data_IF_176891082461
#
_entry.id   IF_176891082461
#
_cell.length_a   1.000
_cell.length_b   1.000
_cell.length_c   1.000
_cell.angle_alpha   90.00
_cell.angle_beta   90.00
_cell.angle_gamma   90.00
#
_symmetry.space_group_name_H-M   'P 1'
#
loop_
_entity.id
_entity.type
_entity.pdbx_description
1 polymer ?
#
# COMPACT_ATOMS: atom_id res chain seq x y z
N UNK A 1 12.07 -11.28 16.60
CA UNK A 1 11.45 -13.25 16.50
C UNK A 1 10.13 -13.51 16.60
N UNK A 2 9.80 -13.62 17.84
CA UNK A 2 8.07 -14.02 18.07
C UNK A 2 7.32 -13.43 17.34
N UNK A 3 7.49 -12.47 16.75
CA UNK A 3 5.92 -11.87 16.01
C UNK A 3 6.02 -12.42 15.25
N UNK A 4 7.40 -13.19 14.32
CA UNK A 4 7.31 -14.06 13.44
C UNK A 4 6.97 -15.27 13.16
N UNK A 5 6.61 -16.25 14.49
CA UNK A 5 6.43 -17.22 14.70
C UNK A 5 4.78 -17.72 15.29
N UNK A 6 4.50 -16.20 15.56
CA UNK A 6 2.97 -16.00 16.02
C UNK A 6 2.49 -15.69 14.72
N UNK A 7 2.75 -14.98 13.96
CA UNK A 7 2.19 -14.67 12.52
C UNK A 7 2.42 -15.67 11.40
N UNK A 8 3.19 -16.50 11.68
CA UNK A 8 3.03 -17.77 10.70
C UNK A 8 2.13 -19.24 11.90
N UNK A 9 2.47 -18.96 12.99
CA UNK A 9 1.15 -20.08 13.58
C UNK A 9 0.17 -19.34 13.21
N UNK A 10 -0.21 -18.34 13.48
CA UNK A 10 -1.78 -18.34 12.62
C UNK A 10 -2.26 -18.32 11.42
N UNK A 11 -1.26 -18.33 10.56
CA UNK A 11 -1.18 -18.79 8.88
C UNK A 11 -0.94 -20.11 8.83
N UNK A 12 -0.98 -21.19 10.09
CA UNK A 12 -0.51 -22.20 9.46
C UNK A 12 -2.10 -23.10 9.53
N UNK A 13 -3.22 -22.49 9.51
CA UNK A 13 -4.74 -22.92 9.19
C UNK A 13 -4.74 -24.00 7.93
N UNK A 14 -4.64 -25.40 7.86
CA UNK A 14 -4.35 -26.55 6.76
C UNK A 14 -5.15 -25.62 5.58
N UNK A 15 -4.24 -25.18 4.46
CA UNK A 15 -5.15 -24.60 3.50
C UNK A 15 -5.70 -25.75 2.75
N UNK A 16 -7.13 -25.95 2.46
CA UNK A 16 -8.15 -26.73 1.58
C UNK A 16 -7.28 -26.46 0.28
N UNK A 17 -7.69 -27.20 -0.47
CA UNK A 17 -7.67 -27.22 -2.53
C UNK A 17 -7.93 -26.19 -2.72
N UNK A 18 -9.32 -25.94 -2.51
CA UNK A 18 -9.84 -24.73 -2.31
C UNK A 18 -9.51 -23.18 -2.49
N UNK A 19 -8.85 -23.58 -1.18
CA UNK A 19 -7.77 -22.24 -0.65
C UNK A 19 -6.51 -21.90 -1.57
N UNK A 20 -5.86 -23.15 -2.10
CA UNK A 20 -4.78 -23.08 -3.02
C UNK A 20 -5.28 -22.69 -4.38
N UNK A 21 -6.28 -23.06 -4.71
CA UNK A 21 -6.57 -22.00 -6.05
C UNK A 21 -7.14 -20.99 -5.95
N UNK A 22 -7.83 -20.49 -5.08
CA UNK A 22 -7.93 -19.00 -4.68
C UNK A 22 -6.88 -18.21 -4.04
N UNK A 23 -5.56 -18.48 -3.61
CA UNK A 23 -4.51 -18.22 -3.27
C UNK A 23 -4.28 -18.03 -5.13
N UNK A 24 -3.79 -18.70 -5.57
CA UNK A 24 -3.36 -18.91 -7.15
C UNK A 24 -4.13 -17.69 -7.86
N UNK A 25 -5.20 -17.26 -7.80
CA UNK A 25 -5.98 -16.23 -8.64
C UNK A 25 -5.61 -15.23 -7.73
N UNK A 26 -5.49 -14.74 -6.69
CA UNK A 26 -5.06 -13.42 -5.69
C UNK A 26 -3.61 -13.28 -6.27
N UNK A 27 -2.43 -14.21 -7.28
CA UNK A 27 -1.22 -13.85 -7.02
C UNK A 27 -1.35 -13.49 -8.66
N UNK A 28 -2.16 -14.12 -9.67
CA UNK A 28 -2.39 -13.47 -10.92
C UNK A 28 -3.32 -11.95 -10.95
N UNK A 29 -4.17 -11.79 -10.07
CA UNK A 29 -4.10 -10.64 -9.69
C UNK A 29 -3.68 -9.29 -8.84
N UNK A 30 -2.63 -9.77 -8.16
CA UNK A 30 -1.75 -8.86 -7.72
C UNK A 30 -0.68 -8.60 -8.49
N UNK A 31 -0.43 -9.69 -9.71
CA UNK A 31 0.42 -9.42 -10.82
C UNK A 31 0.20 -8.06 -11.40
N UNK A 32 -1.43 -8.31 -11.76
CA UNK A 32 -1.74 -7.58 -12.88
C UNK A 32 -1.87 -5.97 -12.41
N UNK A 33 -1.99 -5.85 -10.87
CA UNK A 33 -2.40 -4.89 -9.71
C UNK A 33 -0.79 -4.07 -9.76
N UNK A 34 0.29 -4.98 -9.39
CA UNK A 34 1.58 -4.15 -9.77
C UNK A 34 2.28 -3.77 -10.86
N UNK A 35 1.86 -4.12 -11.73
CA UNK A 35 1.90 -3.98 -13.23
C UNK A 35 1.38 -2.28 -13.78
N UNK A 36 0.08 -2.03 -13.13
CA UNK A 36 -0.43 -0.73 -13.40
C UNK A 36 0.04 0.03 -12.39
N UNK A 37 0.19 -0.34 -11.03
CA UNK A 37 0.77 0.41 -9.89
C UNK A 37 2.26 1.25 -10.09
N UNK A 38 3.24 0.25 -11.12
CA UNK A 38 4.68 0.28 -11.72
C UNK A 38 4.28 1.33 -12.84
N UNK A 39 3.17 1.43 -13.37
CA UNK A 39 2.73 2.01 -14.46
C UNK A 39 2.64 3.77 -13.97
N UNK A 40 1.98 3.96 -12.90
CA UNK A 40 1.79 5.07 -12.36
C UNK A 40 3.39 5.22 -11.78
N UNK A 41 4.02 4.94 -10.72
CA UNK A 41 4.73 4.96 -9.64
C UNK A 41 6.36 5.05 -9.76
N UNK A 42 6.29 4.22 -10.77
CA UNK A 42 7.29 3.80 -11.37
C UNK A 42 8.17 2.05 -10.85
N UNK A 43 8.93 1.35 -11.55
CA UNK A 43 9.36 0.00 -11.48
C UNK A 43 9.78 -0.55 -10.27
N UNK A 44 9.08 -1.43 -9.39
CA UNK A 44 8.84 -2.50 -8.25
C UNK A 44 10.57 -2.71 -8.05
N UNK A 45 11.40 -2.45 -7.21
CA UNK A 45 12.27 -3.52 -6.25
C UNK A 45 12.09 -4.62 -6.53
N UNK A 46 13.08 -5.02 -7.96
CA UNK A 46 12.87 -6.57 -7.65
C UNK A 46 14.15 -7.25 -7.20
N UNK A 47 14.56 -6.80 -6.07
CA UNK A 47 15.61 -7.61 -5.55
C UNK A 47 14.60 -7.65 -3.91
N UNK A 48 13.21 -7.32 -4.06
CA UNK A 48 12.34 -8.51 -3.10
C UNK A 48 11.63 -9.50 -3.66
N UNK A 49 11.79 -10.55 -3.50
CA UNK A 49 10.69 -11.77 -4.18
C UNK A 49 9.30 -11.73 -3.35
N UNK A 50 8.17 -11.76 -4.43
CA UNK A 50 7.20 -11.68 -4.33
C UNK A 50 6.42 -13.34 -3.68
N UNK A 51 6.05 -12.91 -2.18
CA UNK A 51 5.40 -14.37 -2.25
C UNK A 51 4.23 -14.24 -2.12
N UNK A 52 3.60 -15.68 -2.66
CA UNK A 52 1.95 -15.80 -2.76
C UNK A 52 1.09 -14.88 -1.69
N UNK A 53 0.45 -14.16 -2.25
CA UNK A 53 -0.73 -13.63 -0.93
C UNK A 53 -1.56 -14.48 0.02
N UNK A 54 -1.57 -14.44 1.06
CA UNK A 54 -2.83 -15.17 1.82
C UNK A 54 -3.96 -14.57 2.35
N UNK A 55 -4.70 -15.63 2.97
CA UNK A 55 -5.99 -15.01 3.40
C UNK A 55 -5.70 -15.72 4.81
N UNK A 56 -5.67 -14.23 5.99
CA UNK A 56 -6.08 -14.67 7.55
C UNK A 56 -7.03 -14.26 8.01
N UNK A 57 -7.48 -14.48 9.62
CA UNK A 57 -8.60 -14.18 10.30
C UNK A 57 -8.09 -12.90 10.75
N UNK A 58 -7.20 -12.38 10.35
CA UNK A 58 -7.21 -10.89 10.89
C UNK A 58 -8.23 -9.58 10.36
N UNK A 59 -8.16 -8.49 10.75
CA UNK A 59 -9.74 -7.96 9.92
C UNK A 59 -9.18 -6.77 9.38
N UNK A 60 -7.40 -6.67 9.29
CA UNK A 60 -7.54 -5.44 8.28
C UNK A 60 -6.03 -6.68 7.66
N UNK A 61 -5.58 -6.07 6.22
CA UNK A 61 -4.56 -6.15 5.18
C UNK A 61 -3.47 -5.76 5.91
N UNK A 62 -2.14 -6.53 5.10
CA UNK A 62 -0.88 -5.91 5.91
C UNK A 62 0.02 -6.35 5.14
N UNK A 63 0.85 -6.03 4.74
CA UNK A 63 2.69 -6.64 3.79
C UNK A 63 3.23 -6.62 5.08
N UNK A 64 4.50 -7.96 4.59
CA UNK A 64 5.10 -8.09 5.61
C UNK A 64 6.60 -8.38 5.11
N UNK A 65 7.40 -7.36 5.07
CA UNK A 65 8.86 -7.40 4.43
C UNK A 65 9.68 -8.67 5.12
N UNK A 66 10.02 -9.25 5.02
CA UNK A 66 11.44 -10.02 5.65
C UNK A 66 12.44 -9.84 5.02
N UNK A 67 13.42 -8.99 5.27
CA UNK A 67 14.62 -8.59 4.84
C UNK A 67 15.68 -9.22 4.88
N UNK A 68 16.13 -10.29 5.75
CA UNK A 68 16.88 -11.08 5.47
C UNK A 68 17.00 -12.23 4.31
N UNK A 69 16.02 -12.44 4.03
CA UNK A 69 15.60 -13.48 3.19
C UNK A 69 14.79 -12.25 1.42
N UNK A 70 14.76 -11.17 1.06
CA UNK A 70 14.30 -10.52 0.34
C UNK A 70 13.73 -10.71 -0.08
N UNK A 71 12.11 -11.06 1.19
CA UNK A 71 10.66 -11.40 0.19
C UNK A 71 9.88 -10.42 1.22
N UNK A 72 8.67 -10.16 0.13
CA UNK A 72 7.59 -9.40 0.45
C UNK A 72 6.59 -10.50 0.56
N UNK A 73 5.46 -10.90 1.70
CA UNK A 73 4.25 -11.27 1.49
C UNK A 73 3.16 -10.32 1.72
N UNK A 74 1.61 -10.06 1.22
CA UNK A 74 0.58 -9.82 1.55
C UNK A 74 -0.29 -10.95 2.43
N UNK A 75 -0.66 -10.20 3.19
CA UNK A 75 -1.55 -11.05 3.78
C UNK A 75 -3.05 -10.12 4.06
N UNK A 76 -4.06 -11.13 3.31
CA UNK A 76 -5.54 -10.00 3.62
C UNK A 76 -6.23 -10.85 4.61
N UNK A 77 -7.27 -9.65 4.38
CA UNK A 77 -7.91 -9.81 6.08
C UNK A 77 -8.87 -11.03 5.47
N UNK A 78 -9.45 -11.59 6.50
CA UNK A 78 -10.73 -12.86 6.52
C UNK A 78 -11.87 -12.21 5.65
N UNK A 79 -12.41 -10.96 5.33
CA UNK A 79 -13.49 -10.79 4.55
C UNK A 79 -13.09 -10.45 2.80
N UNK A 80 -12.13 -10.36 3.01
CA UNK A 80 -11.02 -10.91 1.62
C UNK A 80 -10.91 -12.34 1.10
N UNK A 81 -12.20 -13.36 2.03
CA UNK A 81 -12.33 -14.82 1.07
C UNK A 81 -13.66 -14.58 0.97
N UNK A 82 -14.75 -13.72 1.26
CA UNK A 82 -15.97 -13.94 0.53
C UNK A 82 -16.16 -13.07 -0.12
N UNK A 83 -15.48 -11.81 -0.16
CA UNK A 83 -15.75 -10.45 -1.09
C UNK A 83 -14.49 -10.32 -1.85
N UNK A 84 -14.66 -10.85 -3.07
CA UNK A 84 -13.71 -10.45 -3.71
C UNK A 84 -13.08 -8.72 -4.96
N UNK A 85 -14.16 -8.30 -4.37
CA UNK A 85 -13.88 -6.40 -4.21
C UNK A 85 -12.55 -6.16 -2.94
N UNK A 86 -13.24 -6.77 -1.40
CA UNK A 86 -12.15 -6.41 -0.52
C UNK A 86 -10.70 -7.01 -0.89
N UNK A 87 -10.77 -7.99 -1.62
CA UNK A 87 -9.84 -8.59 -1.97
C UNK A 87 -8.90 -8.01 -3.05
N UNK A 88 -9.36 -6.90 -3.62
CA UNK A 88 -8.90 -6.38 -5.11
C UNK A 88 -8.20 -5.23 -4.35
N UNK A 89 -9.35 -4.58 -3.16
CA UNK A 89 -9.19 -3.69 -2.79
C UNK A 89 -7.74 -3.52 -1.97
N UNK A 90 -8.03 -4.45 -0.81
CA UNK A 90 -6.63 -4.76 0.32
C UNK A 90 -4.84 -5.16 -1.08
N UNK A 91 -5.52 -6.12 -2.40
CA UNK A 91 -4.56 -5.98 -2.78
C UNK A 91 -3.85 -4.66 -3.53
N UNK A 92 -4.53 -3.70 -4.00
CA UNK A 92 -4.38 -2.46 -4.60
C UNK A 92 -3.67 -1.96 -3.61
N UNK A 93 -4.12 -1.83 -2.22
CA UNK A 93 -3.37 -1.02 -0.88
C UNK A 93 -1.70 -1.51 -1.26
N UNK A 94 -2.02 -2.87 -0.61
CA UNK A 94 -0.71 -3.34 0.01
C UNK A 94 0.59 -3.69 -1.51
N UNK A 95 0.01 -3.37 -2.42
CA UNK A 95 1.03 -3.64 -3.98
C UNK A 95 1.77 -2.08 -3.95
N UNK A 96 1.47 -1.08 -3.43
CA UNK A 96 2.43 0.25 -3.25
C UNK A 96 3.12 0.32 -2.33
N UNK A 97 3.34 -1.18 -1.24
CA UNK A 97 4.20 -0.94 -0.22
C UNK A 97 5.06 -2.01 -0.83
N UNK A 98 4.74 -3.09 -1.28
CA UNK A 98 5.88 -3.75 -2.00
C UNK A 98 6.22 -3.27 -3.20
N UNK A 99 5.91 -2.06 -3.30
CA UNK A 99 6.61 -1.50 -4.70
C UNK A 99 8.22 -1.20 -4.39
N UNK A 100 8.14 -0.89 -3.12
CA UNK A 100 9.72 -0.27 -2.83
C UNK A 100 9.55 -0.29 -1.22
N UNK A 101 9.80 -1.45 -0.94
CA UNK A 101 9.72 -2.18 0.85
C UNK A 101 10.31 -1.11 1.99
N UNK A 102 9.60 -0.48 2.63
CA UNK A 102 10.36 0.14 3.71
C UNK A 102 9.86 0.13 5.33
N UNK A 103 10.45 0.56 5.79
CA UNK A 103 10.28 0.28 7.45
C UNK A 103 8.67 0.50 8.09
N UNK A 104 8.85 2.10 7.56
CA UNK A 104 7.39 2.78 8.56
C UNK A 104 6.79 3.45 7.32
N UNK A 105 5.87 3.08 6.99
CA UNK A 105 5.22 4.13 5.98
C UNK A 105 4.81 5.40 6.42
N UNK A 106 5.19 6.63 5.15
CA UNK A 106 4.61 7.81 5.57
C UNK A 106 3.57 8.30 5.41
N UNK A 107 2.62 9.29 5.26
CA UNK A 107 1.45 9.83 5.47
C UNK A 107 1.51 9.88 3.73
N UNK A 108 2.43 10.33 2.86
CA UNK A 108 2.83 10.21 1.59
C UNK A 108 2.14 8.49 1.17
N UNK A 109 3.34 7.71 1.73
CA UNK A 109 2.96 6.28 0.99
C UNK A 109 1.76 5.61 1.51
N UNK A 110 0.98 5.81 2.42
CA UNK A 110 -0.25 5.53 2.96
C UNK A 110 -1.62 6.05 2.08
N UNK A 111 -0.67 7.24 1.88
CA UNK A 111 -1.98 8.04 0.82
C UNK A 111 -2.46 8.02 -0.54
N UNK A 112 -1.23 7.28 -1.30
CA UNK A 112 -1.00 6.82 -2.33
C UNK A 112 -1.29 5.29 -1.83
N UNK A 113 -1.16 4.80 -1.07
CA UNK A 113 -1.84 3.26 -1.29
C UNK A 113 -3.46 2.77 -1.09
N UNK A 114 -4.18 4.00 0.01
CA UNK A 114 -5.47 4.11 0.07
C UNK A 114 -6.06 4.76 -1.78
N UNK A 115 -5.64 5.70 -2.22
CA UNK A 115 -5.54 6.78 -3.38
C UNK A 115 -5.78 5.47 -4.74
N UNK A 116 -4.75 4.32 -4.46
CA UNK A 116 -5.03 3.66 -5.55
C UNK A 116 -5.43 2.40 -5.75
N UNK A 117 -5.91 1.90 -4.56
CA UNK A 117 -6.79 0.89 -4.05
C UNK A 117 -8.56 1.12 -4.47
N UNK A 118 -8.29 2.69 -3.76
CA UNK A 118 -10.28 3.10 -4.29
C UNK A 118 -10.05 3.19 -5.75
N UNK A 119 -8.86 3.84 -6.04
CA UNK A 119 -9.52 4.00 -8.19
C UNK A 119 -9.26 2.66 -8.68
N UNK A 120 -8.61 1.51 -8.28
CA UNK A 120 -8.70 0.43 -8.70
C UNK A 120 -10.19 -0.26 -8.36
N UNK A 121 -9.84 -0.29 -7.50
CA UNK A 121 -11.75 -1.00 -7.01
C UNK A 121 -12.71 0.25 -7.68
N UNK A 122 -13.12 1.15 -7.99
CA UNK A 122 -13.68 1.69 -8.33
C UNK A 122 -14.12 1.56 -10.31
N UNK A 123 -12.78 1.50 -10.72
CA UNK A 123 -12.60 0.73 -12.22
C UNK A 123 -12.69 -0.52 -12.31
N UNK A 124 -12.57 -1.77 -11.31
CA UNK A 124 -12.50 -2.76 -11.53
C UNK A 124 -14.20 -3.54 -11.59
N UNK A 125 -14.56 -2.95 -10.27
CA UNK A 125 -15.82 -3.48 -9.24
C UNK A 125 -17.06 -2.08 -9.58
N UNK A 126 -16.78 -1.00 -9.84
CA UNK A 126 -17.72 0.19 -9.88
C UNK A 126 -18.21 0.76 -8.67
N UNK A 127 -16.81 0.37 -7.87
CA UNK A 127 -17.04 0.91 -6.22
C UNK A 127 -17.03 2.54 -6.01
N UNK A 128 -18.10 3.17 -5.69
CA UNK A 128 -17.68 4.37 -5.10
C UNK A 128 -17.62 4.57 -3.08
N UNK A 129 -16.37 5.27 -3.05
CA UNK A 129 -16.48 5.08 -1.82
C UNK A 129 -16.32 6.69 -0.93
N UNK A 130 -17.30 6.70 -0.40
CA UNK A 130 -18.13 7.76 1.15
C UNK A 130 -16.85 8.49 1.31
N UNK A 131 -16.37 9.52 0.66
CA UNK A 131 -15.52 10.47 1.70
C UNK A 131 -16.36 10.99 3.18
N UNK A 132 -15.53 11.12 4.17
CA UNK A 132 -15.71 12.11 5.82
C UNK A 132 -15.92 11.19 6.80
N UNK A 133 -15.58 9.65 6.57
CA UNK A 133 -15.80 8.51 8.19
C UNK A 133 -14.59 9.13 8.83
N UNK A 134 -13.79 9.51 8.25
CA UNK A 134 -12.38 10.03 9.39
C UNK A 134 -11.95 11.45 8.45
N UNK A 135 -12.07 12.68 9.28
CA UNK A 135 -11.06 14.13 8.76
C UNK A 135 -9.60 13.70 8.45
N UNK A 136 -8.86 12.49 9.09
CA UNK A 136 -7.41 12.26 9.27
C UNK A 136 -7.44 11.48 7.95
N UNK A 137 -8.06 10.50 7.49
CA UNK A 137 -7.60 9.72 6.36
C UNK A 137 -8.36 10.97 5.03
N UNK A 138 -9.42 11.79 4.99
CA UNK A 138 -9.75 12.49 4.39
C UNK A 138 -8.39 13.57 4.14
N UNK A 139 -7.99 14.41 4.78
CA UNK A 139 -6.70 14.72 5.11
C UNK A 139 -5.72 14.34 4.09
N UNK A 140 -5.33 12.97 4.19
CA UNK A 140 -4.42 12.34 3.81
C UNK A 140 -4.56 11.96 2.32
N UNK A 141 -5.60 11.95 1.82
CA UNK A 141 -6.39 11.36 0.69
C UNK A 141 -6.26 12.73 -0.27
N UNK A 142 -6.75 13.85 0.58
CA UNK A 142 -6.80 15.26 0.00
C UNK A 142 -5.55 15.51 -0.59
N UNK A 143 -4.22 15.47 0.39
CA UNK A 143 -3.42 16.43 0.03
C UNK A 143 -2.75 15.48 -1.27
N UNK A 144 -2.45 13.60 -0.77
CA UNK A 144 -2.15 12.80 -2.14
C UNK A 144 -3.12 13.09 -3.77
N UNK A 145 -4.00 13.15 -3.04
CA UNK A 145 -4.51 13.17 -5.08
C UNK A 145 -4.46 14.63 -5.08
N UNK A 146 -4.59 16.36 -4.62
CA UNK A 146 -3.82 17.28 -5.05
C UNK A 146 -2.36 17.34 -5.82
N UNK A 147 -1.36 16.65 -4.96
CA UNK A 147 -0.32 16.26 -5.66
C UNK A 147 -0.33 15.82 -6.74
N UNK A 148 -0.81 14.62 -6.96
CA UNK A 148 -1.35 13.56 -8.27
C UNK A 148 -1.83 14.51 -9.79
N UNK A 149 -3.24 15.09 -8.72
CA UNK A 149 -3.63 16.57 -10.40
C UNK A 149 -2.62 17.32 -10.48
N UNK A 150 -1.62 18.03 -10.12
CA UNK A 150 -0.45 18.97 -10.59
C UNK A 150 -0.15 18.22 -11.69
N UNK A 151 0.54 16.40 -11.11
CA UNK A 151 1.37 15.73 -12.10
C UNK A 151 1.41 14.39 -11.83
N UNK A 152 0.52 14.09 -12.57
CA UNK A 152 0.53 12.01 -12.65
C UNK A 152 1.61 11.52 -12.50
N UNK A 153 3.08 12.23 -12.89
CA UNK A 153 4.12 11.43 -12.96
C UNK A 153 4.94 11.93 -11.72
N UNK A 154 4.85 13.02 -10.95
CA UNK A 154 5.34 13.57 -9.79
C UNK A 154 6.03 12.48 -8.81
N UNK A 155 5.09 10.88 -9.10
CA UNK A 155 5.48 10.06 -8.32
C UNK A 155 6.98 9.36 -8.49
N UNK A 156 6.63 8.99 -10.11
CA UNK A 156 7.70 8.49 -10.43
C UNK A 156 8.98 9.43 -10.72
N UNK A 157 8.57 10.71 -10.75
CA UNK A 157 9.97 11.66 -10.23
C UNK A 157 10.75 11.31 -9.06
N UNK A 158 9.49 11.41 -8.44
CA UNK A 158 10.23 11.17 -6.82
C UNK A 158 10.98 9.90 -6.58
N UNK A 159 10.51 8.91 -7.13
CA UNK A 159 11.32 8.00 -7.11
C UNK A 159 12.49 7.51 -8.18
N UNK A 160 12.61 8.19 -9.08
CA UNK A 160 13.73 7.84 -9.84
C UNK A 160 14.87 8.49 -8.93
N UNK A 161 15.05 9.72 -8.02
CA UNK A 161 15.34 10.29 -7.23
C UNK A 161 15.69 9.46 -5.64
N UNK A 162 14.65 8.93 -5.01
CA UNK A 162 14.29 8.33 -4.08
C UNK A 162 13.75 6.81 -3.94
N UNK A 163 14.08 5.72 -4.60
CA UNK A 163 13.62 5.10 -4.80
C UNK A 163 12.25 4.26 -3.92
N UNK A 164 12.89 4.21 -2.84
CA UNK A 164 11.71 4.04 -1.49
C UNK A 164 10.96 4.65 -0.76
N UNK A 165 9.93 5.01 -1.14
CA UNK A 165 8.72 5.82 -0.89
C UNK A 165 8.90 6.48 0.46
N UNK A 166 9.00 5.95 1.46
CA UNK A 166 8.45 5.94 2.98
C UNK A 166 10.42 6.77 3.07
N UNK A 167 11.35 6.77 1.70
CA UNK A 167 12.17 7.58 2.49
C UNK A 167 12.02 9.04 1.47
N UNK A 168 11.36 9.28 0.65
CA UNK A 168 11.04 10.40 0.41
C UNK A 168 11.23 11.66 1.28
N UNK A 169 11.78 12.53 1.54
CA UNK A 169 11.57 13.95 2.23
C UNK A 169 11.57 15.06 1.61
N UNK A 170 10.99 15.88 2.77
CA UNK A 170 10.69 17.37 2.71
C UNK A 170 10.99 18.21 1.74
N UNK A 171 12.85 17.94 1.59
CA UNK A 171 13.25 18.86 0.70
C UNK A 171 13.21 17.86 -0.75
N UNK A 172 13.54 16.59 -0.89
CA UNK A 172 13.06 16.48 -2.24
C UNK A 172 11.38 17.01 -2.54
N UNK A 173 10.40 16.13 -2.12
CA UNK A 173 9.40 16.92 -2.33
C UNK A 173 9.33 18.35 -2.74
N UNK A 174 9.54 19.27 -1.91
CA UNK A 174 9.81 20.79 -2.30
C UNK A 174 10.06 20.73 -3.69
N UNK A 175 11.54 20.14 -3.98
CA UNK A 175 12.44 20.33 -5.39
C UNK A 175 11.62 19.59 -6.24
N UNK A 176 11.04 18.32 -5.93
CA UNK A 176 10.78 17.48 -7.35
C UNK A 176 9.15 17.75 -7.64
N UNK A 177 8.19 18.04 -6.63
CA UNK A 177 6.83 18.50 -6.71
C UNK A 177 6.50 19.71 -6.59
N UNK A 178 6.87 20.53 -6.41
CA UNK A 178 6.98 22.10 -6.11
C UNK A 178 5.80 22.46 -5.36
N UNK A 179 5.72 21.67 -4.45
CA UNK A 179 4.76 21.83 -3.39
C UNK A 179 5.58 22.51 -2.03
N UNK A 180 4.66 23.09 -0.99
CA UNK A 180 5.02 24.05 0.10
C UNK A 180 5.92 23.42 1.00
N UNK A 181 6.57 24.04 1.82
CA UNK A 181 7.33 23.26 3.46
C UNK A 181 6.14 22.57 3.96
N UNK A 182 4.59 23.66 4.35
CA UNK A 182 3.74 22.65 5.45
C UNK A 182 3.82 21.76 4.72
N UNK A 183 3.36 21.27 3.24
CA UNK A 183 2.27 20.06 2.34
C UNK A 183 3.72 18.53 2.74
N UNK A 184 5.31 19.34 2.36
CA UNK A 184 5.89 18.34 1.76
C UNK A 184 6.38 18.08 3.72
N UNK A 185 6.39 18.54 4.95
CA UNK A 185 6.84 18.29 6.08
C UNK A 185 5.24 17.09 6.30
N UNK A 186 4.00 17.89 6.48
CA UNK A 186 2.69 16.64 6.52
C UNK A 186 2.84 15.14 5.36
N UNK A 187 3.47 15.25 4.55
CA UNK A 187 3.70 14.07 3.27
C UNK A 187 4.33 12.99 3.82
N UNK A 188 5.63 13.86 4.48
CA UNK A 188 6.52 12.85 4.83
C UNK A 188 6.65 12.64 6.03
N UNK A 189 5.67 12.94 7.01
CA UNK A 189 5.55 12.44 8.46
C UNK A 189 5.39 10.88 8.57
N UNK A 190 5.97 10.11 9.47
CA UNK A 190 5.70 8.69 10.10
C UNK A 190 3.80 8.79 10.28
N UNK A 191 3.11 7.92 9.23
CA UNK A 191 1.78 7.65 9.40
C UNK A 191 1.37 7.44 10.53
N UNK A 192 1.65 6.53 11.20
CA UNK A 192 1.69 6.15 12.54
C UNK A 192 1.44 6.93 13.47
N UNK A 193 2.89 7.76 13.45
CA UNK A 193 2.68 9.06 14.68
C UNK A 193 1.52 9.93 13.90
N UNK A 194 1.22 10.43 12.92
CA UNK A 194 0.23 11.66 12.45
C UNK A 194 -0.90 10.71 13.34
N UNK A 195 -1.14 9.74 12.71
CA UNK A 195 -2.88 8.68 13.31
C UNK A 195 -3.06 9.02 14.92
N UNK A 196 -1.92 8.78 16.07
CA UNK A 196 -1.62 8.80 17.15
C UNK A 196 -1.48 10.38 17.66
N UNK A 197 -1.32 10.72 17.19
CA UNK A 197 -1.53 12.49 17.68
C UNK A 197 -2.40 13.08 17.60
N UNK A 198 -3.45 13.82 18.42
CA UNK A 198 -4.65 14.35 18.98
C UNK A 198 -4.54 15.41 18.09
N UNK A 199 -5.90 15.43 17.06
CA UNK A 199 -6.44 16.38 16.40
C UNK A 199 -6.06 17.87 16.84
N UNK A 200 -5.44 19.00 15.92
CA UNK A 200 -5.62 20.04 16.77
C UNK A 200 -6.77 20.85 17.26
#
# INVERSE_FOLDING_TARGET
>A
MENLLAIEAEAKVFLSASDRSHEQTLMQELMRILKEAELLFGPRDTSYQLSVPRLTECTSSRSFIFRPLRMARIYLSRESRTKPWIASLELAHEAVHVLSPGWAPTVLEEGLAEWFAQRYADRVHGLSFERGVNPKADAVMRAVSTLLAKNESVIRNLRSRQPVISKIDEKLLVEVAGIGLTEAKFLSTDFQHYFRTPSP
#
